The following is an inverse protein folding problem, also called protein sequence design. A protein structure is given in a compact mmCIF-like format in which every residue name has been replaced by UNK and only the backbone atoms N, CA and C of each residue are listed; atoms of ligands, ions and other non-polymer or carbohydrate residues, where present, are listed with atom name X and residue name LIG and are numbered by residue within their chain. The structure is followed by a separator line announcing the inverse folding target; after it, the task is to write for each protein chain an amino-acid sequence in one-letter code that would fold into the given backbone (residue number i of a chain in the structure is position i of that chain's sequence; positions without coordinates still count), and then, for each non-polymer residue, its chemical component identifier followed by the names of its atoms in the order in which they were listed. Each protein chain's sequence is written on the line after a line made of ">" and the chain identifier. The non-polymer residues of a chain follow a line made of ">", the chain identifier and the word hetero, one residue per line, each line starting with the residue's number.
data_IF_663394424445
#
_entry.id   IF_663394424445
#
_cell.length_a   1.000
_cell.length_b   1.000
_cell.length_c   1.000
_cell.angle_alpha   90.00
_cell.angle_beta   90.00
_cell.angle_gamma   90.00
#
_symmetry.space_group_name_H-M   'P 1'
#
loop_
_entity.id
_entity.type
_entity.pdbx_description
1 polymer ?
#
# COMPACT_ATOMS: atom_id res chain seq x y z
N UNK A 1 -20.87 -19.03 -26.22
CA UNK A 1 -19.81 -18.13 -25.83
C UNK A 1 -19.80 -16.89 -25.73
N UNK A 2 -19.80 -16.94 -24.30
CA UNK A 2 -20.04 -15.10 -23.74
C UNK A 2 -18.94 -14.94 -22.65
N UNK A 3 -17.68 -14.05 -22.77
CA UNK A 3 -16.61 -13.79 -22.44
C UNK A 3 -17.63 -12.51 -20.88
N UNK A 4 -17.20 -12.92 -19.83
CA UNK A 4 -17.50 -12.50 -18.74
C UNK A 4 -16.13 -11.25 -18.25
N UNK A 5 -16.77 -10.27 -18.51
CA UNK A 5 -15.67 -9.12 -18.00
C UNK A 5 -16.05 -8.89 -16.31
N UNK A 6 -14.96 -9.21 -15.35
CA UNK A 6 -14.97 -9.18 -14.28
C UNK A 6 -14.28 -7.40 -13.98
N UNK A 7 -15.35 -6.83 -13.77
CA UNK A 7 -15.86 -5.38 -13.21
C UNK A 7 -14.81 -5.40 -11.89
N UNK A 8 -13.66 -5.04 -11.38
CA UNK A 8 -13.38 -4.78 -9.76
C UNK A 8 -13.92 -3.44 -9.53
N UNK A 9 -14.70 -2.83 -9.54
CA UNK A 9 -15.45 -1.93 -8.39
C UNK A 9 -15.10 -1.87 -7.31
N UNK A 10 -14.04 -0.75 -6.75
CA UNK A 10 -13.98 -0.23 -5.61
C UNK A 10 -15.29 0.34 -4.83
N UNK A 11 -15.71 0.10 -3.38
CA UNK A 11 -16.87 0.10 -2.87
C UNK A 11 -16.80 1.72 -3.08
N UNK A 12 -18.32 2.45 -3.89
CA UNK A 12 -18.27 4.18 -3.41
C UNK A 12 -18.30 4.29 -1.87
N UNK A 13 -18.00 4.71 -1.24
CA UNK A 13 -17.97 5.03 0.35
C UNK A 13 -18.80 6.52 0.28
N UNK A 14 -20.29 5.46 -0.03
CA UNK A 14 -21.38 6.85 0.22
C UNK A 14 -20.75 7.39 1.64
N UNK A 15 -20.92 8.36 2.04
CA UNK A 15 -20.99 9.03 3.50
C UNK A 15 -22.30 10.06 3.92
N UNK A 16 -23.25 8.85 4.01
CA UNK A 16 -24.14 9.22 4.41
C UNK A 16 -24.15 9.78 6.66
N UNK A 17 -23.85 11.16 6.35
CA UNK A 17 -24.10 11.27 8.13
C UNK A 17 -25.53 10.80 8.75
N UNK A 18 -25.68 10.07 9.50
CA UNK A 18 -26.77 10.20 10.74
C UNK A 18 -26.04 10.18 11.87
N UNK A 19 -26.69 11.29 12.76
CA UNK A 19 -26.43 12.01 14.18
C UNK A 19 -27.69 11.19 15.04
N UNK A 20 -26.97 10.48 15.78
CA UNK A 20 -27.67 10.11 17.08
C UNK A 20 -29.11 9.66 17.40
N UNK A 21 -29.24 8.37 18.05
CA UNK A 21 -29.55 8.25 19.30
C UNK A 21 -29.58 7.29 20.22
N UNK A 22 -28.54 7.00 21.49
CA UNK A 22 -28.27 6.28 22.39
C UNK A 22 -29.61 5.81 22.91
N UNK A 23 -29.61 4.58 23.48
CA UNK A 23 -28.89 4.20 25.01
C UNK A 23 -28.05 2.94 25.40
N UNK A 24 -27.06 3.52 26.26
CA UNK A 24 -27.14 1.91 27.08
C UNK A 24 -25.91 1.37 27.00
N UNK A 25 -24.83 1.37 27.91
CA UNK A 25 -23.85 0.06 28.57
C UNK A 25 -22.99 -0.35 27.95
N UNK A 26 -21.56 0.26 28.48
CA UNK A 26 -20.72 -0.36 28.44
C UNK A 26 -19.21 -0.44 27.28
N UNK A 27 -19.02 1.14 26.90
CA UNK A 27 -17.56 1.24 26.06
C UNK A 27 -16.33 1.31 27.07
N UNK A 28 -15.62 0.11 27.12
CA UNK A 28 -14.19 0.44 27.11
C UNK A 28 -13.60 1.54 26.61
N UNK A 29 -12.79 1.88 27.55
CA UNK A 29 -12.28 3.00 26.69
C UNK A 29 -10.90 2.50 25.69
N UNK A 30 -10.76 3.06 24.75
CA UNK A 30 -9.83 2.81 23.80
C UNK A 30 -8.93 3.83 24.52
N UNK A 31 -7.71 3.54 25.41
CA UNK A 31 -6.65 3.90 25.81
C UNK A 31 -5.82 4.39 24.45
N UNK A 32 -6.01 5.73 23.82
CA UNK A 32 -5.15 6.22 23.07
C UNK A 32 -4.14 7.39 23.34
N UNK A 33 -3.00 6.05 23.65
CA UNK A 33 -1.60 6.49 24.04
C UNK A 33 -1.18 8.11 23.73
N UNK A 34 -0.96 9.04 24.14
CA UNK A 34 -0.80 10.25 23.26
C UNK A 34 1.17 9.62 22.81
N UNK A 35 1.16 9.69 21.74
CA UNK A 35 2.05 10.02 21.08
C UNK A 35 2.76 11.21 21.31
N UNK A 36 3.95 11.76 21.82
CA UNK A 36 4.57 12.86 21.62
C UNK A 36 4.69 13.38 20.57
N UNK A 37 4.40 14.58 20.21
CA UNK A 37 4.13 15.52 19.13
C UNK A 37 5.45 16.43 19.56
N UNK A 38 6.81 15.79 18.82
CA UNK A 38 7.70 16.35 18.91
C UNK A 38 7.62 17.47 17.34
N UNK A 39 7.51 18.47 18.27
CA UNK A 39 7.67 19.83 17.26
C UNK A 39 8.98 19.85 16.22
N UNK A 40 9.17 18.93 15.04
CA UNK A 40 9.83 18.87 13.96
C UNK A 40 10.09 20.10 13.49
N UNK A 41 10.66 21.28 13.89
CA UNK A 41 10.68 21.98 12.89
C UNK A 41 11.82 21.57 11.69
N UNK A 42 11.33 21.51 10.81
CA UNK A 42 12.66 20.41 9.95
C UNK A 42 12.79 21.31 8.69
N UNK A 43 13.76 22.15 8.78
CA UNK A 43 14.60 22.66 7.44
C UNK A 43 15.06 21.61 7.10
N UNK A 44 14.63 21.96 5.69
CA UNK A 44 15.46 21.42 4.28
C UNK A 44 14.85 19.91 3.44
N UNK A 45 13.60 20.24 2.88
CA UNK A 45 13.41 19.74 1.95
C UNK A 45 14.33 18.96 0.48
N UNK A 46 15.39 19.05 0.24
CA UNK A 46 16.21 18.39 -0.74
C UNK A 46 15.93 17.03 -1.66
N UNK A 47 14.41 16.52 -1.46
CA UNK A 47 14.37 16.00 -1.85
C UNK A 47 12.63 15.38 -1.95
N UNK A 48 12.33 17.05 -2.52
CA UNK A 48 10.79 17.02 -3.02
C UNK A 48 10.36 16.89 -4.29
N UNK A 49 10.00 15.53 -4.75
CA UNK A 49 9.65 15.27 -6.38
C UNK A 49 8.49 16.07 -6.54
N UNK A 50 8.64 17.40 -7.26
CA UNK A 50 7.63 18.34 -7.65
C UNK A 50 6.80 17.69 -8.57
N UNK A 51 5.52 17.54 -8.06
CA UNK A 51 4.05 17.35 -8.77
C UNK A 51 4.67 18.30 -9.99
N UNK A 52 4.21 18.39 -10.89
CA UNK A 52 3.98 18.96 -12.08
C UNK A 52 2.78 20.05 -12.31
N UNK A 53 3.53 21.27 -12.26
CA UNK A 53 2.24 22.37 -12.88
C UNK A 53 1.95 22.50 -13.95
N UNK A 54 1.01 22.37 -14.47
CA UNK A 54 0.01 22.77 -15.70
C UNK A 54 0.81 24.29 -16.17
N UNK A 55 1.23 23.89 -17.87
CA UNK A 55 1.69 25.22 -18.31
C UNK A 55 0.75 26.66 -18.39
N UNK A 56 1.56 27.19 -18.03
CA UNK A 56 0.88 29.12 -18.01
C UNK A 56 -0.13 29.04 -16.98
N UNK A 57 -0.49 28.51 -15.91
CA UNK A 57 -0.66 28.40 -14.22
C UNK A 57 -0.67 29.53 -13.83
N UNK A 58 -1.67 30.60 -13.12
CA UNK A 58 -1.27 31.49 -12.32
C UNK A 58 -2.04 31.08 -10.87
N UNK A 59 -1.10 31.27 -10.05
CA UNK A 59 -1.36 31.01 -8.31
C UNK A 59 -2.11 31.81 -7.72
N UNK A 60 -3.02 31.44 -7.29
CA UNK A 60 -4.03 32.03 -6.86
C UNK A 60 -4.20 32.53 -5.36
N UNK A 61 -5.01 33.48 -4.85
CA UNK A 61 -5.03 33.49 -3.61
C UNK A 61 -6.10 32.98 -2.35
N UNK A 62 -6.72 32.06 -3.39
CA UNK A 62 -8.01 31.03 -2.91
C UNK A 62 -7.82 30.42 -1.88
N UNK A 63 -8.70 30.32 -1.33
CA UNK A 63 -8.55 28.84 0.22
C UNK A 63 -8.51 27.78 -0.69
N UNK A 64 -8.18 26.89 0.11
CA UNK A 64 -7.79 25.22 -0.36
C UNK A 64 -9.10 24.98 -0.93
N UNK A 65 -8.94 23.75 -2.45
CA UNK A 65 -9.76 23.36 -3.06
C UNK A 65 -10.36 22.08 -1.95
N UNK A 66 -11.58 21.99 -1.85
CA UNK A 66 -11.55 20.69 -0.93
C UNK A 66 -11.71 19.14 -1.78
N UNK A 67 -10.45 18.35 -1.09
CA UNK A 67 -10.63 17.15 -1.56
C UNK A 67 -11.37 16.25 -1.75
N UNK A 68 -11.90 15.27 -3.07
CA UNK A 68 -13.11 14.44 -2.57
C UNK A 68 -12.02 12.81 -1.82
N UNK A 69 -10.84 12.61 -2.09
CA UNK A 69 -9.77 12.21 -1.42
C UNK A 69 -10.03 12.63 0.01
N UNK A 70 -10.07 11.55 1.16
CA UNK A 70 -9.81 11.89 2.48
C UNK A 70 -8.72 12.19 3.14
N UNK A 71 -8.43 13.14 3.52
CA UNK A 71 -6.69 13.21 3.83
C UNK A 71 -6.44 12.47 5.32
N UNK A 72 -5.03 12.00 5.91
CA UNK A 72 -4.23 11.91 5.00
C UNK A 72 -4.71 10.73 3.50
N UNK A 73 -3.64 11.29 2.43
CA UNK A 73 -3.66 10.41 1.43
C UNK A 73 -3.40 9.08 1.80
N UNK A 74 -2.03 9.17 2.46
CA UNK A 74 -1.58 7.63 3.07
C UNK A 74 -1.40 8.11 4.93
N UNK A 75 -1.82 7.25 5.30
CA UNK A 75 -2.20 7.27 6.94
C UNK A 75 -0.59 7.23 7.33
N UNK A 76 0.14 8.29 8.38
CA UNK A 76 1.14 7.40 8.79
C UNK A 76 2.26 8.70 7.67
N UNK A 77 1.95 9.40 6.66
CA UNK A 77 2.21 9.81 5.66
C UNK A 77 2.51 11.94 6.26
N UNK A 78 3.39 12.69 5.81
CA UNK A 78 3.55 14.28 5.93
C UNK A 78 2.62 14.31 4.59
N UNK A 79 1.39 14.89 4.68
CA UNK A 79 1.08 15.11 3.27
C UNK A 79 1.14 16.83 3.32
N UNK A 80 1.80 16.92 1.84
CA UNK A 80 2.68 18.24 1.02
C UNK A 80 1.16 18.94 0.35
N UNK A 81 0.12 19.68 0.31
CA UNK A 81 -0.96 20.28 -0.43
C UNK A 81 0.16 21.86 -0.85
N UNK A 82 0.00 22.06 -2.43
CA UNK A 82 0.17 22.91 -3.36
C UNK A 82 -0.92 24.21 -3.13
N UNK A 83 -0.31 25.27 -3.49
CA UNK A 83 -1.06 26.57 -3.77
C UNK A 83 -2.10 26.07 -4.96
N UNK A 84 -3.45 27.06 -4.69
CA UNK A 84 -4.19 27.37 -5.87
C UNK A 84 -3.44 27.43 -6.90
N UNK A 85 -3.84 26.76 -8.34
CA UNK A 85 -3.17 27.40 -9.41
C UNK A 85 -4.42 27.29 -10.64
N UNK A 86 -4.94 28.33 -11.53
CA UNK A 86 -5.43 29.15 -11.92
C UNK A 86 -5.09 28.78 -13.73
N UNK A 87 -5.92 28.43 -14.45
CA UNK A 87 -5.54 27.88 -16.02
C UNK A 87 -6.43 28.18 -17.08
N UNK A 88 -6.65 29.09 -18.11
CA UNK A 88 -7.73 29.59 -18.85
C UNK A 88 -7.66 28.07 -20.09
N UNK A 89 -7.89 27.07 -19.30
CA UNK A 89 -8.36 26.00 -20.34
C UNK A 89 -9.48 25.10 -19.19
N UNK A 90 -10.35 24.27 -20.55
CA UNK A 90 -10.92 23.60 -19.49
C UNK A 90 -10.71 22.40 -19.27
N UNK A 91 -11.48 21.89 -17.70
CA UNK A 91 -11.56 20.59 -16.96
C UNK A 91 -10.95 19.68 -17.95
N UNK A 92 -11.68 19.31 -18.71
CA UNK A 92 -11.12 17.83 -19.64
C UNK A 92 -9.39 18.61 -20.21
N UNK A 93 -8.91 19.22 -20.44
CA UNK A 93 -7.70 19.83 -20.91
C UNK A 93 -6.85 19.20 -19.49
N UNK A 94 -6.86 20.21 -18.34
CA UNK A 94 -6.45 20.04 -17.53
C UNK A 94 -6.32 18.42 -17.12
N UNK A 95 -7.24 17.73 -17.14
CA UNK A 95 -7.60 16.19 -16.25
C UNK A 95 -5.95 15.28 -17.39
N UNK A 96 -7.20 15.58 -18.74
CA UNK A 96 -6.15 14.72 -19.83
C UNK A 96 -4.47 14.72 -19.65
N UNK A 97 -4.11 16.39 -19.11
CA UNK A 97 -2.66 16.74 -19.00
C UNK A 97 -1.93 15.96 -18.06
N UNK A 98 -3.06 16.18 -16.58
CA UNK A 98 -2.38 15.41 -15.68
C UNK A 98 -2.60 14.00 -15.29
N UNK A 99 -3.18 13.52 -16.07
CA UNK A 99 -3.24 11.84 -16.67
C UNK A 99 -2.16 11.41 -17.45
N UNK A 100 -1.86 11.55 -18.45
CA UNK A 100 -0.83 11.52 -19.28
C UNK A 100 0.61 12.68 -18.44
N UNK A 101 0.89 12.91 -17.77
CA UNK A 101 1.88 14.22 -17.48
C UNK A 101 2.08 13.04 -16.24
N UNK A 102 1.17 12.50 -15.53
CA UNK A 102 1.85 11.65 -14.31
C UNK A 102 1.97 10.34 -14.51
N UNK A 103 1.43 9.63 -15.76
CA UNK A 103 1.96 8.40 -16.78
C UNK A 103 3.45 8.70 -16.98
N UNK A 104 3.84 9.48 -17.78
CA UNK A 104 4.84 9.77 -17.93
C UNK A 104 6.21 9.72 -16.47
N UNK A 105 5.46 9.84 -15.68
CA UNK A 105 6.15 9.95 -14.76
C UNK A 105 6.63 9.07 -14.10
N UNK A 106 5.87 7.69 -14.61
CA UNK A 106 5.95 6.38 -13.72
C UNK A 106 4.89 6.66 -12.46
N UNK A 107 3.81 7.50 -12.08
CA UNK A 107 2.94 7.18 -11.78
C UNK A 107 1.40 6.44 -12.83
N UNK A 108 0.40 5.53 -11.70
CA UNK A 108 -0.71 5.53 -12.60
C UNK A 108 -2.03 5.59 -11.97
N UNK A 109 -3.12 5.75 -12.56
CA UNK A 109 -4.17 6.09 -12.00
C UNK A 109 -4.60 5.02 -11.21
N UNK A 110 -5.17 5.26 -9.53
CA UNK A 110 -5.59 4.49 -8.86
C UNK A 110 -6.73 4.47 -8.60
N UNK A 111 -7.68 5.93 -8.70
CA UNK A 111 -8.76 6.23 -8.38
C UNK A 111 -9.13 7.85 -8.89
N UNK A 112 -10.43 7.78 -9.45
CA UNK A 112 -11.23 8.89 -9.31
C UNK A 112 -12.30 9.00 -8.93
N UNK A 113 -12.82 10.57 -8.08
CA UNK A 113 -13.41 10.61 -7.11
C UNK A 113 -14.56 11.73 -8.20
N UNK A 114 -15.58 12.17 -7.76
CA UNK A 114 -16.54 13.30 -7.82
C UNK A 114 -16.97 13.54 -6.46
N UNK A 115 -16.58 15.15 -6.01
CA UNK A 115 -17.38 15.68 -4.45
C UNK A 115 -18.56 16.53 -4.85
N UNK A 116 -19.77 16.87 -4.86
CA UNK A 116 -20.44 18.41 -5.05
C UNK A 116 -20.22 18.42 -3.41
N UNK A 117 -20.10 19.27 -3.05
CA UNK A 117 -20.08 19.81 -1.71
C UNK A 117 -21.68 20.57 -1.70
N UNK A 118 -22.31 20.23 -0.84
CA UNK A 118 -24.07 20.57 -0.33
C UNK A 118 -23.76 21.80 -0.15
N UNK A 119 -23.24 22.81 -0.26
CA UNK A 119 -23.26 24.09 -0.23
C UNK A 119 -22.16 25.21 -1.18
N UNK A 120 -22.05 24.74 -2.27
CA UNK A 120 -21.49 25.69 -3.54
C UNK A 120 -21.86 24.87 -4.74
N UNK A 121 -22.42 25.82 -5.17
CA UNK A 121 -22.29 25.16 -6.86
C UNK A 121 -21.07 24.65 -7.81
N UNK A 122 -20.09 24.19 -7.48
CA UNK A 122 -19.21 23.66 -7.95
C UNK A 122 -18.48 22.57 -7.53
N UNK A 123 -18.57 21.80 -8.57
CA UNK A 123 -18.09 20.02 -8.76
C UNK A 123 -16.70 20.13 -8.38
N UNK A 124 -15.95 19.27 -7.64
CA UNK A 124 -14.66 18.90 -7.34
C UNK A 124 -14.17 17.48 -7.95
N UNK A 125 -13.68 17.60 -8.68
CA UNK A 125 -13.12 16.57 -9.43
C UNK A 125 -11.96 16.15 -9.54
N UNK A 126 -11.47 15.00 -8.66
CA UNK A 126 -10.21 14.23 -8.09
C UNK A 126 -9.39 13.49 -9.05
N UNK A 127 -8.76 13.73 -8.81
CA UNK A 127 -7.35 12.17 -9.37
C UNK A 127 -6.56 11.90 -8.42
N UNK A 128 -6.70 10.41 -8.30
CA UNK A 128 -5.33 10.33 -7.20
C UNK A 128 -4.67 9.10 -8.21
N UNK A 129 -3.47 9.80 -7.84
CA UNK A 129 -2.61 8.87 -8.75
C UNK A 129 -1.22 8.19 -7.85
N UNK A 130 -0.84 6.66 -8.20
CA UNK A 130 -0.08 6.52 -6.62
C UNK A 130 1.45 5.81 -7.98
N UNK A 131 2.54 5.42 -7.24
CA UNK A 131 3.78 5.10 -7.62
C UNK A 131 4.62 4.52 -6.31
N UNK A 132 5.41 3.77 -7.08
CA UNK A 132 6.29 2.88 -6.09
C UNK A 132 5.66 1.54 -5.79
N UNK A 133 6.61 0.95 -5.15
CA UNK A 133 6.34 -0.26 -4.65
C UNK A 133 5.07 -0.02 -3.42
N UNK A 134 3.78 -1.04 -3.55
CA UNK A 134 2.54 -0.70 -2.91
C UNK A 134 2.06 0.72 -2.87
N UNK A 135 2.41 1.94 -4.12
CA UNK A 135 1.62 2.85 -3.94
C UNK A 135 2.14 3.73 -2.68
N UNK A 136 3.41 3.85 -2.63
CA UNK A 136 4.12 4.26 -1.26
C UNK A 136 3.80 5.90 -1.17
N UNK A 137 3.83 6.59 -2.50
CA UNK A 137 4.16 7.52 -2.74
C UNK A 137 2.72 8.30 -3.63
N UNK A 138 1.90 8.53 -3.84
CA UNK A 138 0.63 9.39 -3.89
C UNK A 138 0.41 10.79 -3.93
N UNK A 139 -0.47 10.93 -4.95
CA UNK A 139 -0.86 12.35 -5.71
C UNK A 139 -2.31 12.45 -5.84
N UNK A 140 -2.91 13.11 -5.23
CA UNK A 140 -4.06 13.80 -5.41
C UNK A 140 -4.21 14.97 -5.64
N UNK A 141 -5.30 15.02 -7.32
CA UNK A 141 -5.14 16.20 -7.99
C UNK A 141 -6.64 16.38 -8.03
N UNK A 142 -7.09 18.05 -7.39
CA UNK A 142 -8.05 18.47 -6.81
C UNK A 142 -8.51 19.12 -8.51
N UNK A 143 -9.40 19.43 -9.13
CA UNK A 143 -10.13 20.36 -10.37
C UNK A 143 -11.30 20.62 -9.92
N UNK A 144 -11.28 21.57 -10.13
CA UNK A 144 -12.63 22.58 -9.96
C UNK A 144 -12.92 23.80 -11.37
N UNK A 145 -13.92 22.98 -12.23
CA UNK A 145 -14.03 24.05 -13.13
C UNK A 145 -15.10 25.34 -13.06
N UNK A 146 -14.51 26.35 -13.29
CA UNK A 146 -14.87 27.84 -13.03
C UNK A 146 -15.85 27.73 -14.11
N UNK A 147 -15.34 28.15 -15.16
CA UNK A 147 -16.08 27.88 -16.48
C UNK A 147 -15.57 26.93 -17.68
N UNK A 148 -16.51 26.74 -18.53
CA UNK A 148 -16.30 25.57 -19.44
C UNK A 148 -14.64 26.23 -20.47
N UNK A 149 -14.09 27.71 -20.22
CA UNK A 149 -13.03 28.16 -20.47
C UNK A 149 -11.76 28.04 -19.53
N UNK A 150 -12.04 27.63 -18.13
CA UNK A 150 -11.52 28.33 -16.87
C UNK A 150 -11.13 27.35 -15.60
N UNK A 151 -9.97 26.54 -15.39
CA UNK A 151 -10.20 25.85 -14.21
C UNK A 151 -9.15 25.94 -13.06
N UNK A 152 -9.76 25.55 -12.10
CA UNK A 152 -8.73 26.08 -11.17
C UNK A 152 -8.22 24.17 -10.78
N UNK A 153 -7.30 24.08 -9.71
CA UNK A 153 -6.54 23.07 -9.79
C UNK A 153 -5.33 23.11 -8.36
N UNK A 154 -5.75 22.60 -7.43
CA UNK A 154 -4.49 22.02 -6.19
C UNK A 154 -4.65 20.65 -6.17
N UNK A 155 -2.80 20.20 -5.48
CA UNK A 155 -2.16 19.28 -5.56
C UNK A 155 -2.27 18.81 -4.41
N UNK A 156 -2.71 17.46 -3.97
CA UNK A 156 -1.81 17.03 -2.08
C UNK A 156 -1.27 15.80 -2.74
N UNK A 157 0.24 15.69 -2.15
CA UNK A 157 1.12 14.29 -2.20
C UNK A 157 1.54 14.00 -0.96
N UNK A 158 1.78 13.05 -0.81
CA UNK A 158 1.99 12.58 0.17
C UNK A 158 3.19 11.09 -0.36
N UNK A 159 3.85 11.11 0.99
CA UNK A 159 5.09 9.96 0.79
C UNK A 159 4.95 9.32 2.16
N UNK A 160 4.72 8.19 1.98
CA UNK A 160 5.53 6.87 3.12
C UNK A 160 7.07 6.56 3.15
N UNK A 161 7.63 6.54 4.06
CA UNK A 161 9.45 6.51 4.23
C UNK A 161 8.87 5.06 4.30
N UNK A 162 9.87 4.67 3.16
CA UNK A 162 10.27 2.95 3.41
C UNK A 162 11.06 2.60 3.96
N UNK A 163 11.27 1.51 5.20
CA UNK A 163 11.85 1.48 5.93
C UNK A 163 12.98 1.01 5.51
N UNK A 164 14.43 0.99 6.19
CA UNK A 164 15.50 0.54 5.60
C UNK A 164 15.20 -1.13 6.13
N UNK A 165 15.62 -2.54 5.60
CA UNK A 165 15.73 -3.57 5.91
C UNK A 165 16.86 -3.94 7.06
N UNK A 166 16.55 -3.93 8.32
CA UNK A 166 17.57 -4.17 9.57
C UNK A 166 18.74 -5.37 8.94
N UNK A 167 19.72 -5.19 8.98
CA UNK A 167 20.66 -6.81 8.48
C UNK A 167 20.39 -7.33 9.23
N UNK A 168 20.05 -7.77 10.71
CA UNK A 168 19.50 -8.52 11.50
C UNK A 168 18.58 -9.90 11.01
N UNK A 169 17.51 -9.23 9.75
CA UNK A 169 16.93 -10.12 9.05
C UNK A 169 17.22 -10.54 7.80
N UNK A 170 18.47 -10.19 7.69
CA UNK A 170 19.51 -10.68 6.42
C UNK A 170 20.11 -12.20 6.82
N UNK A 171 19.57 -13.14 6.02
CA UNK A 171 20.15 -14.92 6.03
C UNK A 171 21.89 -14.36 5.43
N UNK A 172 23.05 -14.35 5.61
CA UNK A 172 24.12 -13.74 5.63
C UNK A 172 24.67 -14.86 4.75
N UNK A 173 24.18 -16.09 4.78
CA UNK A 173 24.90 -17.30 3.95
C UNK A 173 23.70 -18.36 4.13
N UNK A 174 23.02 -19.15 2.90
CA UNK A 174 22.51 -20.13 2.61
C UNK A 174 23.04 -21.21 3.28
N UNK A 175 24.07 -21.75 3.29
CA UNK A 175 25.43 -22.18 4.49
C UNK A 175 25.33 -22.35 5.71
N UNK A 176 24.44 -21.22 6.26
CA UNK A 176 24.38 -21.48 7.68
C UNK A 176 23.45 -22.12 7.95
N UNK A 177 22.23 -22.66 7.06
CA UNK A 177 20.62 -22.86 7.01
C UNK A 177 21.19 -24.50 7.36
N UNK A 178 20.70 -24.95 8.15
CA UNK A 178 20.73 -26.46 8.69
C UNK A 178 19.45 -27.17 7.81
N UNK A 179 18.31 -26.60 8.04
CA UNK A 179 17.28 -26.91 7.20
C UNK A 179 16.38 -26.10 7.43
N UNK A 180 14.64 -26.05 6.98
CA UNK A 180 13.87 -25.52 6.87
C UNK A 180 12.48 -26.69 6.81
N UNK A 181 12.06 -26.00 7.83
CA UNK A 181 10.55 -26.72 8.18
C UNK A 181 9.12 -25.94 7.50
N UNK A 182 8.86 -26.52 6.25
CA UNK A 182 7.43 -25.24 5.65
C UNK A 182 6.23 -26.52 6.35
N UNK A 183 5.49 -25.27 6.86
CA UNK A 183 4.37 -25.83 6.83
C UNK A 183 2.89 -25.20 6.52
N UNK A 184 2.38 -25.22 5.15
CA UNK A 184 1.84 -24.60 4.60
C UNK A 184 0.46 -24.80 4.18
N UNK A 185 -0.65 -24.58 4.54
CA UNK A 185 -1.91 -24.81 4.09
C UNK A 185 -2.51 -24.31 2.23
N UNK A 186 -2.81 -25.22 1.86
CA UNK A 186 -3.27 -24.69 0.21
C UNK A 186 -4.89 -24.11 0.14
N UNK A 187 -5.08 -22.79 -0.49
CA UNK A 187 -6.30 -22.27 -0.90
C UNK A 187 -7.16 -22.85 -0.57
N UNK A 188 -7.70 -24.80 -0.68
CA UNK A 188 -8.94 -25.03 -0.96
C UNK A 188 -9.42 -25.52 0.01
N UNK A 189 -10.74 -25.28 0.66
CA UNK A 189 -11.26 -25.44 1.59
C UNK A 189 -11.50 -26.79 1.84
N UNK A 190 -11.03 -26.99 3.29
CA UNK A 190 -11.27 -29.00 3.52
C UNK A 190 -9.78 -29.63 3.27
N UNK A 191 -8.84 -29.30 2.65
CA UNK A 191 -7.09 -29.82 2.28
C UNK A 191 -6.67 -29.69 3.62
N UNK A 192 -6.09 -30.93 3.89
CA UNK A 192 -4.95 -30.84 4.91
C UNK A 192 -3.85 -29.77 4.99
N UNK A 193 -3.35 -29.01 6.41
CA UNK A 193 -2.02 -28.49 6.05
C UNK A 193 -1.09 -29.04 5.85
N UNK A 194 -0.19 -29.14 4.56
CA UNK A 194 0.93 -30.28 4.09
C UNK A 194 2.30 -29.43 5.11
N UNK A 195 3.51 -30.65 5.55
CA UNK A 195 4.15 -29.71 6.45
C UNK A 195 5.53 -30.84 5.79
N UNK A 196 6.59 -30.30 5.26
CA UNK A 196 7.83 -31.09 4.73
C UNK A 196 9.02 -30.34 5.45
N UNK A 197 10.00 -30.67 5.22
CA UNK A 197 11.53 -30.39 5.37
C UNK A 197 11.93 -30.25 4.27
N UNK A 198 12.88 -28.68 4.06
CA UNK A 198 13.84 -28.73 3.20
C UNK A 198 14.96 -29.18 3.43
N UNK A 199 15.86 -29.93 3.21
CA UNK A 199 17.45 -30.46 3.52
C UNK A 199 18.23 -30.05 2.48
N UNK A 200 17.95 -30.10 1.25
CA UNK A 200 18.44 -29.90 -0.04
C UNK A 200 19.32 -28.19 -0.33
N UNK A 201 20.84 -28.04 -0.22
CA UNK A 201 21.31 -26.86 -0.30
C UNK A 201 20.36 -25.85 -1.43
N UNK A 202 20.31 -26.64 -2.61
CA UNK A 202 19.50 -25.66 -3.59
C UNK A 202 18.09 -25.34 -3.10
N UNK A 203 17.37 -26.07 -2.32
CA UNK A 203 16.50 -25.49 -2.23
C UNK A 203 15.99 -24.42 -0.94
N UNK A 204 16.91 -24.72 -0.39
CA UNK A 204 17.22 -23.63 1.10
C UNK A 204 17.59 -22.58 0.71
N UNK A 205 18.90 -22.47 -0.82
CA UNK A 205 19.32 -21.76 -1.38
C UNK A 205 18.07 -20.40 -1.88
N UNK A 206 17.89 -20.99 -2.90
CA UNK A 206 16.51 -20.34 -3.69
C UNK A 206 15.26 -19.59 -2.27
N UNK A 207 15.07 -20.68 -1.56
CA UNK A 207 14.39 -19.62 -0.48
C UNK A 207 14.66 -18.65 0.42
N UNK A 208 16.31 -18.64 1.09
CA UNK A 208 17.29 -17.31 1.15
C UNK A 208 16.87 -16.86 0.41
N UNK A 209 17.59 -16.60 -1.03
CA UNK A 209 17.90 -15.58 -1.96
C UNK A 209 16.25 -15.01 -1.84
N UNK A 210 15.21 -15.53 -2.11
CA UNK A 210 13.77 -14.80 -2.05
C UNK A 210 13.79 -14.39 -0.95
N UNK A 211 13.86 -14.98 -0.03
CA UNK A 211 13.51 -13.72 1.73
C UNK A 211 14.45 -12.76 1.54
N UNK A 212 15.77 -12.90 1.10
CA UNK A 212 16.74 -11.96 1.15
C UNK A 212 16.45 -10.32 0.09
N UNK A 213 15.59 -10.97 -0.66
CA UNK A 213 15.19 -9.75 -1.81
C UNK A 213 14.04 -9.49 -1.45
N UNK A 214 13.08 -9.88 -0.89
CA UNK A 214 11.43 -9.29 -0.73
C UNK A 214 11.62 -7.47 0.15
N UNK A 215 11.01 -6.81 -0.33
CA UNK A 215 11.16 -5.34 -0.18
C UNK A 215 10.67 -4.65 1.63
N UNK A 216 11.35 -3.97 1.84
CA UNK A 216 10.13 -4.09 3.35
C UNK A 216 9.21 -3.04 3.31
N UNK A 217 8.21 -3.17 3.62
CA UNK A 217 6.60 -2.33 3.93
C UNK A 217 6.55 -1.60 4.95
N UNK A 218 6.38 -0.28 4.05
CA UNK A 218 6.05 0.34 5.46
C UNK A 218 4.87 -0.25 6.55
N UNK A 219 5.06 0.56 7.88
CA UNK A 219 3.81 -0.06 9.44
C UNK A 219 3.01 -0.01 8.63
N UNK A 220 2.49 1.11 8.29
CA UNK A 220 1.25 1.75 8.35
C UNK A 220 0.38 1.58 7.19
N UNK A 221 1.15 -0.06 6.21
CA UNK A 221 0.41 -0.68 5.21
C UNK A 221 0.64 -1.98 5.40
N UNK A 222 0.76 -2.12 6.83
CA UNK A 222 1.04 -4.22 7.25
C UNK A 222 -0.46 -4.21 8.28
N UNK A 223 -1.54 -3.90 7.63
CA UNK A 223 -2.52 -3.67 8.50
C UNK A 223 -3.93 -4.14 7.13
N UNK A 224 -3.96 -5.37 7.66
CA UNK A 224 -4.75 -6.10 6.70
C UNK A 224 -6.44 -6.90 7.83
N UNK A 225 -7.25 -6.65 7.26
CA UNK A 225 -8.30 -6.73 8.15
C UNK A 225 -9.03 -8.29 7.57
N UNK A 226 -9.24 -8.87 9.00
CA UNK A 226 -10.56 -9.99 9.58
C UNK A 226 -10.68 -10.74 8.79
N UNK A 227 -11.50 -11.09 7.95
CA UNK A 227 -12.05 -12.40 7.22
C UNK A 227 -10.83 -12.57 6.10
N UNK A 228 -10.69 -14.12 6.30
CA UNK A 228 -9.95 -15.55 5.09
C UNK A 228 -8.85 -15.22 4.26
N UNK A 229 -7.92 -16.60 4.91
CA UNK A 229 -6.64 -16.35 3.93
C UNK A 229 -5.39 -17.55 4.78
N UNK A 230 -5.55 -18.18 4.32
CA UNK A 230 -4.24 -19.33 4.78
C UNK A 230 -2.62 -19.14 4.17
N UNK A 231 -1.83 -19.17 5.22
CA UNK A 231 -0.31 -18.50 5.25
C UNK A 231 0.25 -19.40 5.51
N UNK A 232 1.61 -19.68 4.60
CA UNK A 232 2.93 -20.50 5.36
C UNK A 232 3.14 -20.23 6.39
N UNK A 233 3.65 -21.00 7.29
CA UNK A 233 5.28 -21.09 8.01
C UNK A 233 6.27 -21.56 8.25
N UNK A 234 7.60 -20.79 8.03
CA UNK A 234 8.97 -21.59 7.82
C UNK A 234 9.53 -21.29 9.10
N UNK A 235 9.75 -22.28 9.28
CA UNK A 235 10.87 -22.35 11.00
C UNK A 235 12.12 -22.94 9.92
N UNK A 236 13.23 -22.23 9.67
CA UNK A 236 14.48 -22.14 9.54
C UNK A 236 15.33 -22.54 10.79
N UNK A 237 15.98 -23.55 10.57
CA UNK A 237 17.02 -24.10 11.58
C UNK A 237 18.48 -23.57 11.13
N UNK A 238 19.35 -23.11 12.01
CA UNK A 238 20.55 -22.82 11.91
C UNK A 238 21.63 -23.57 12.28
N UNK A 239 22.89 -23.92 11.70
CA UNK A 239 23.96 -24.50 11.99
C UNK A 239 24.67 -24.23 13.51
N UNK A 240 24.31 -23.35 14.40
CA UNK A 240 24.42 -22.45 15.42
C UNK A 240 23.11 -22.74 16.24
N UNK A 241 22.21 -24.04 16.06
CA UNK A 241 21.22 -24.21 16.86
C UNK A 241 20.44 -23.03 17.14
N UNK A 242 20.50 -21.76 16.45
CA UNK A 242 19.39 -20.36 16.68
C UNK A 242 18.12 -21.35 15.38
N UNK A 243 16.91 -20.42 15.62
CA UNK A 243 15.88 -20.63 15.10
C UNK A 243 14.98 -19.63 14.56
N UNK A 244 14.53 -19.17 13.57
CA UNK A 244 13.82 -18.37 13.02
C UNK A 244 12.51 -19.32 12.63
N UNK A 245 11.43 -17.97 12.53
CA UNK A 245 9.98 -18.20 12.12
C UNK A 245 10.14 -17.21 11.25
N UNK A 246 9.34 -17.62 10.38
CA UNK A 246 9.31 -16.81 9.40
C UNK A 246 7.55 -16.97 8.89
N UNK A 247 6.62 -15.98 8.68
CA UNK A 247 5.28 -16.05 8.89
C UNK A 247 5.36 -15.52 7.46
N UNK A 248 4.33 -16.39 6.66
CA UNK A 248 3.40 -15.53 5.10
C UNK A 248 1.96 -15.14 6.01
N UNK A 249 2.01 -14.15 5.29
CA UNK A 249 0.09 -13.88 5.45
C UNK A 249 -0.53 -13.57 4.46
N UNK A 250 -0.86 -14.33 3.41
CA UNK A 250 -1.43 -14.77 2.17
C UNK A 250 -2.95 -13.45 1.98
N UNK A 251 -3.59 -13.03 3.19
CA UNK A 251 -4.56 -11.75 3.31
C UNK A 251 -3.90 -10.77 3.29
N UNK A 252 -2.61 -10.50 3.14
CA UNK A 252 -1.21 -9.52 3.34
C UNK A 252 -0.78 -9.30 2.14
N UNK A 253 -0.36 -10.43 1.25
CA UNK A 253 0.34 -10.79 0.57
C UNK A 253 2.16 -9.83 1.00
N UNK A 254 2.03 -10.73 2.80
CA UNK A 254 3.43 -10.14 2.88
C UNK A 254 4.02 -11.62 3.76
N UNK A 255 5.27 -11.19 4.34
CA UNK A 255 6.06 -12.34 5.00
C UNK A 255 6.71 -11.37 6.42
N UNK A 256 5.95 -12.20 7.58
CA UNK A 256 6.30 -11.56 8.50
C UNK A 256 7.58 -12.42 8.68
N UNK A 257 9.03 -11.46 9.13
CA UNK A 257 10.71 -11.98 9.68
C UNK A 257 10.38 -11.72 11.14
N UNK A 258 11.36 -12.36 12.33
CA UNK A 258 12.16 -12.07 13.13
C UNK A 258 12.42 -10.78 13.25
N UNK A 259 11.95 -9.67 14.14
CA UNK A 259 12.45 -8.87 14.57
C UNK A 259 12.99 -7.76 13.68
N UNK A 260 12.01 -8.19 12.48
CA UNK A 260 11.90 -7.16 11.22
C UNK A 260 10.55 -6.76 10.81
N UNK A 261 10.67 -5.10 10.22
CA UNK A 261 9.21 -4.94 9.53
C UNK A 261 8.74 -6.00 8.52
N UNK A 262 6.95 -6.04 8.11
CA UNK A 262 6.96 -6.97 7.02
C UNK A 262 7.44 -6.99 6.38
N UNK A 263 7.79 -7.52 4.96
CA UNK A 263 8.52 -7.83 3.51
C UNK A 263 7.01 -8.01 2.86
N UNK A 264 7.46 -7.51 1.72
CA UNK A 264 5.95 -6.92 1.02
C UNK A 264 6.55 -8.61 -0.48
N UNK A 265 5.31 -9.36 -0.44
CA UNK A 265 5.98 -10.41 -1.66
C UNK A 265 4.57 -10.66 -2.89
N UNK A 266 4.54 -9.15 -3.47
CA UNK A 266 3.38 -8.94 -4.39
C UNK A 266 2.83 -10.00 -4.93
N UNK A 267 3.65 -10.96 -5.46
CA UNK A 267 2.97 -12.10 -6.66
C UNK A 267 3.01 -13.18 -5.54
N UNK A 268 3.04 -13.39 -4.69
CA UNK A 268 2.95 -14.21 -3.28
C UNK A 268 3.95 -15.46 -4.34
N UNK A 269 5.27 -15.33 -4.51
CA UNK A 269 6.21 -16.03 -4.85
C UNK A 269 6.60 -16.66 -4.24
N UNK A 270 6.59 -16.59 -2.61
CA UNK A 270 7.08 -17.55 -1.76
C UNK A 270 6.48 -18.71 -1.62
N UNK A 271 5.04 -18.15 -1.66
CA UNK A 271 4.02 -19.21 -0.97
C UNK A 271 4.02 -20.62 -2.73
N UNK A 272 3.93 -19.50 -3.80
CA UNK A 272 4.44 -20.31 -5.25
C UNK A 272 5.61 -21.26 -4.92
N UNK A 273 6.92 -20.66 -4.98
CA UNK A 273 8.15 -21.57 -4.72
C UNK A 273 7.85 -22.78 -3.96
N UNK A 274 7.31 -22.63 -2.54
CA UNK A 274 7.14 -23.39 -1.61
C UNK A 274 6.06 -24.59 -2.16
N UNK A 275 4.97 -24.19 -2.21
CA UNK A 275 3.76 -25.11 -3.38
C UNK A 275 5.05 -26.06 -4.66
N UNK A 276 5.85 -25.37 -5.18
CA UNK A 276 6.19 -26.52 -6.37
C UNK A 276 7.17 -27.52 -5.25
N UNK A 277 8.03 -27.01 -4.73
CA UNK A 277 8.78 -28.10 -3.38
C UNK A 277 8.03 -29.23 -3.21
N UNK A 278 6.73 -28.80 -2.24
CA UNK A 278 5.58 -29.47 -2.20
C UNK A 278 5.32 -30.71 -2.73
N UNK A 279 5.34 -30.37 -4.08
CA UNK A 279 4.85 -31.22 -4.90
C UNK A 279 6.11 -32.12 -5.40
N UNK A 280 7.08 -31.70 -5.27
CA UNK A 280 8.26 -32.76 -5.91
C UNK A 280 8.43 -33.20 -4.65
N UNK A 281 8.28 -33.16 -3.09
CA UNK A 281 8.86 -33.88 -2.27
C UNK A 281 7.11 -35.17 -1.75
N UNK A 282 6.07 -34.68 -2.72
CA UNK A 282 4.91 -35.44 -2.09
C UNK A 282 5.22 -36.50 -3.08
N UNK A 283 5.64 -37.86 -3.26
CA UNK A 283 5.88 -39.19 -4.03
C UNK A 283 6.34 -40.54 -2.91
N UNK A 284 5.03 -41.30 -2.83
CA UNK A 284 5.07 -42.64 -1.88
C UNK A 284 3.79 -42.49 -1.05
N UNK A 285 2.75 -42.11 -0.93
CA UNK A 285 1.59 -42.99 -0.24
C UNK A 285 2.04 -44.56 -0.64
#
# INVERSE_FOLDING_TARGET
>A
MLKAIVHWGLPIVLSSGLVGLSPGAGMAQAQVTPGVSKNITQSNSSHQKVVPVYPNSQRTQSMSITSPFSMPLIFGAANQQSSVWKVPVSYRQVENWYIRKMEDQGYHLISRALSSLNHSESETFGLLFAKGQENVDQVGINIVPITPTLTEYQYISARLSVPARPSSSLISSPSSVKSIDVSYKPWRYGHPAMSFTLTQSQQIDAVVKLLNALPVQPQELYHCAADFGQGATLTIHFNNKKTWVVKEQAACISVKMPHAPALQDPNLSLYHLLGQDAQSVSIKG
#
